data_IF_035568925203
#
_entry.id   IF_035568925203
#
_cell.length_a   1.000
_cell.length_b   1.000
_cell.length_c   1.000
_cell.angle_alpha   90.00
_cell.angle_beta   90.00
_cell.angle_gamma   90.00
#
_symmetry.space_group_name_H-M   'P 1'
#
loop_
_entity.id
_entity.type
_entity.pdbx_description
1 polymer ?
#
# COMPACT_ATOMS: atom_id res chain seq x y z
N UNK A 1 -1.68 -36.98 -36.03
CA UNK A 1 -0.75 -36.81 -35.13
C UNK A 1 -0.36 -35.46 -34.67
N UNK A 2 -0.65 -34.42 -34.87
CA UNK A 2 -0.54 -32.99 -34.96
C UNK A 2 -1.07 -32.17 -33.83
N UNK A 3 -2.23 -32.61 -33.04
CA UNK A 3 -3.07 -31.49 -32.59
C UNK A 3 -2.48 -31.65 -30.87
N UNK A 4 -2.00 -32.47 -30.55
CA UNK A 4 -2.06 -33.37 -28.98
C UNK A 4 -0.67 -32.98 -28.45
N UNK A 5 0.51 -32.54 -29.54
CA UNK A 5 2.12 -32.04 -29.21
C UNK A 5 1.77 -30.68 -28.94
N UNK A 6 0.84 -29.57 -29.47
CA UNK A 6 0.78 -28.23 -29.58
C UNK A 6 0.12 -28.04 -28.02
N UNK A 7 -0.79 -28.56 -27.66
CA UNK A 7 -1.36 -28.14 -25.84
C UNK A 7 -0.31 -28.69 -25.35
N UNK A 8 0.60 -30.08 -25.64
CA UNK A 8 2.01 -29.86 -23.83
C UNK A 8 2.75 -29.23 -24.18
N UNK A 9 3.22 -28.25 -25.10
CA UNK A 9 4.06 -27.47 -25.03
C UNK A 9 3.32 -25.86 -24.12
N UNK A 10 1.90 -25.74 -24.84
CA UNK A 10 1.12 -24.57 -24.10
C UNK A 10 1.43 -24.66 -22.66
N UNK A 11 1.35 -26.03 -22.37
CA UNK A 11 1.27 -26.28 -20.62
C UNK A 11 2.27 -26.02 -20.32
N UNK A 12 3.54 -26.75 -20.80
CA UNK A 12 4.86 -26.31 -20.12
C UNK A 12 4.93 -25.39 -20.14
N UNK A 13 5.05 -24.28 -20.81
CA UNK A 13 5.44 -22.70 -21.32
C UNK A 13 5.13 -21.84 -19.78
N UNK A 14 3.47 -22.37 -20.02
CA UNK A 14 2.66 -21.54 -18.79
C UNK A 14 3.40 -22.17 -17.43
N UNK A 15 3.75 -23.05 -17.74
CA UNK A 15 4.70 -23.83 -16.16
C UNK A 15 5.64 -23.32 -15.97
N UNK A 16 6.70 -23.00 -16.48
CA UNK A 16 8.11 -21.99 -16.55
C UNK A 16 7.90 -20.60 -16.12
N UNK A 17 6.73 -20.26 -16.99
CA UNK A 17 6.62 -18.46 -16.31
C UNK A 17 6.16 -17.96 -14.84
N UNK A 18 5.78 -19.44 -14.47
CA UNK A 18 4.93 -18.96 -12.78
C UNK A 18 6.28 -19.39 -12.27
N UNK A 19 6.76 -19.47 -11.89
CA UNK A 19 7.65 -19.89 -10.66
C UNK A 19 8.95 -19.20 -10.32
N UNK A 20 9.79 -18.29 -10.94
CA UNK A 20 10.32 -18.07 -10.49
C UNK A 20 10.84 -16.64 -10.00
N UNK A 21 9.78 -15.81 -10.07
CA UNK A 21 10.43 -14.41 -9.55
C UNK A 21 9.52 -13.67 -8.39
N UNK A 22 8.85 -14.66 -7.78
CA UNK A 22 8.40 -13.98 -6.48
C UNK A 22 8.64 -14.44 -5.14
N UNK A 23 9.76 -15.48 -5.14
CA UNK A 23 10.56 -15.92 -4.32
C UNK A 23 11.88 -14.97 -4.01
N UNK A 24 11.96 -13.58 -4.64
CA UNK A 24 13.02 -13.18 -4.32
C UNK A 24 12.68 -11.96 -3.50
N UNK A 25 11.34 -11.66 -2.69
CA UNK A 25 11.55 -10.77 -1.91
C UNK A 25 11.15 -11.18 -0.56
N UNK A 26 12.33 -10.23 0.36
CA UNK A 26 11.85 -10.60 1.87
C UNK A 26 10.74 -10.64 2.25
N UNK A 27 10.38 -11.70 3.59
CA UNK A 27 9.53 -11.59 4.24
C UNK A 27 8.77 -10.47 4.72
N UNK A 28 9.59 -9.53 5.22
CA UNK A 28 9.10 -8.10 5.97
C UNK A 28 8.49 -7.25 4.35
N UNK A 29 8.26 -7.43 3.11
CA UNK A 29 7.96 -6.81 2.32
C UNK A 29 6.34 -7.58 2.01
N UNK A 30 6.19 -8.54 2.18
CA UNK A 30 5.33 -9.36 2.16
C UNK A 30 4.14 -9.43 3.78
N UNK A 31 4.57 -8.82 4.74
CA UNK A 31 4.27 -8.73 5.85
C UNK A 31 3.91 -7.40 5.83
N UNK A 32 4.31 -6.25 5.04
CA UNK A 32 3.86 -4.67 4.73
C UNK A 32 2.52 -4.87 4.19
N UNK A 33 2.28 -5.73 2.75
CA UNK A 33 1.44 -6.02 2.40
C UNK A 33 0.13 -6.62 2.85
N UNK A 34 0.54 -7.45 4.10
CA UNK A 34 -0.23 -8.22 4.82
C UNK A 34 -0.66 -7.21 5.60
N UNK A 35 0.02 -6.47 6.07
CA UNK A 35 0.13 -5.34 7.29
C UNK A 35 -1.31 -4.25 6.83
N UNK A 36 -1.15 -3.37 5.72
CA UNK A 36 -1.52 -2.58 5.36
C UNK A 36 -2.88 -3.03 4.25
N UNK A 37 -2.96 -3.85 4.31
CA UNK A 37 -4.00 -4.37 3.84
C UNK A 37 -5.15 -4.66 4.19
N UNK A 38 -6.51 -3.94 3.17
CA UNK A 38 -7.80 -3.53 3.93
C UNK A 38 -8.38 -2.44 3.26
N UNK A 39 -9.89 -1.93 3.85
CA UNK A 39 -10.56 -0.84 3.87
C UNK A 39 -10.11 0.09 5.33
N UNK A 40 -10.10 1.07 5.47
CA UNK A 40 -10.05 2.24 6.85
C UNK A 40 -10.74 3.28 6.51
N UNK A 41 -10.98 3.99 7.85
CA UNK A 41 -11.39 5.21 7.96
C UNK A 41 -10.96 5.70 9.49
N UNK A 42 -11.47 6.56 9.64
CA UNK A 42 -11.72 7.76 10.52
C UNK A 42 -12.50 8.04 11.32
N UNK A 43 -13.26 7.48 11.41
CA UNK A 43 -14.97 8.02 11.61
C UNK A 43 -14.80 8.07 13.05
N UNK A 44 -14.54 6.86 13.86
CA UNK A 44 -14.06 6.47 15.20
C UNK A 44 -13.99 7.73 16.09
N UNK A 45 -12.67 8.68 15.72
CA UNK A 45 -12.34 9.41 15.86
C UNK A 45 -12.73 11.01 15.82
N UNK A 46 -13.56 10.92 14.88
CA UNK A 46 -14.24 12.42 14.55
C UNK A 46 -15.19 12.62 15.39
N UNK A 47 -15.64 11.43 15.84
CA UNK A 47 -16.68 11.48 17.23
C UNK A 47 -16.16 12.27 18.96
N UNK A 48 -14.35 12.35 18.47
CA UNK A 48 -13.82 12.62 19.26
C UNK A 48 -13.77 14.10 19.86
N UNK A 49 -14.37 14.64 18.82
CA UNK A 49 -14.04 16.17 18.89
C UNK A 49 -12.54 16.76 17.98
N UNK A 50 -11.60 15.78 17.96
CA UNK A 50 -10.69 16.88 17.01
C UNK A 50 -11.55 17.43 15.59
N UNK A 51 -11.09 18.31 15.88
CA UNK A 51 -12.28 18.89 14.31
C UNK A 51 -11.78 19.68 13.39
N UNK A 52 -10.35 19.20 13.39
CA UNK A 52 -9.82 19.46 11.74
C UNK A 52 -9.62 18.39 11.38
N UNK A 53 -9.83 17.05 11.19
CA UNK A 53 -9.90 16.25 10.15
C UNK A 53 -11.33 16.36 9.42
N UNK A 54 -11.25 15.74 8.17
CA UNK A 54 -12.04 15.35 7.64
C UNK A 54 -11.77 13.89 7.45
N UNK A 55 -13.49 13.60 7.23
CA UNK A 55 -14.16 11.49 7.56
C UNK A 55 -13.36 11.52 6.01
N UNK A 56 -11.91 10.28 6.15
CA UNK A 56 -12.15 9.89 5.28
C UNK A 56 -11.93 8.59 5.23
N UNK A 57 -12.01 7.57 3.72
CA UNK A 57 -11.75 6.45 3.48
C UNK A 57 -10.58 6.25 2.91
N UNK A 58 -9.80 5.14 3.58
CA UNK A 58 -8.93 4.27 2.63
C UNK A 58 -9.14 3.16 1.94
N UNK A 59 -8.75 3.01 1.15
CA UNK A 59 -8.98 1.57 0.64
C UNK A 59 -7.17 0.84 0.29
N UNK A 60 -6.58 -0.10 0.37
CA UNK A 60 -5.56 -0.71 0.12
C UNK A 60 -5.38 -2.02 -0.28
N UNK A 61 -5.30 -2.46 -1.27
CA UNK A 61 -5.97 -3.64 -1.88
C UNK A 61 -4.37 -4.18 -3.02
N UNK A 62 -3.77 -5.00 -3.09
CA UNK A 62 -3.13 -6.25 -3.48
C UNK A 62 -3.49 -6.18 -4.75
N UNK A 63 -2.17 -6.12 -6.07
CA UNK A 63 -2.58 -5.45 -7.18
C UNK A 63 -2.03 -6.16 -8.57
N UNK A 64 -1.93 -6.67 -9.51
CA UNK A 64 -1.08 -6.64 -9.97
C UNK A 64 -0.95 -6.23 -11.66
N UNK A 65 0.12 -5.41 -11.93
CA UNK A 65 0.54 -4.98 -13.00
C UNK A 65 1.18 -5.49 -13.57
N UNK A 66 1.21 -6.92 -14.69
CA UNK A 66 2.53 -7.59 -15.21
C UNK A 66 3.72 -6.77 -16.13
N UNK A 67 3.22 -5.14 -16.48
CA UNK A 67 4.25 -4.74 -17.16
C UNK A 67 4.96 -3.96 -15.58
N UNK A 68 4.47 -4.24 -14.85
CA UNK A 68 5.32 -3.03 -13.63
C UNK A 68 6.43 -4.55 -12.80
N UNK A 69 6.69 -5.42 -13.30
CA UNK A 69 7.62 -6.75 -13.16
C UNK A 69 6.61 -7.38 -11.84
N UNK A 70 7.10 -8.40 -11.22
CA UNK A 70 6.46 -9.48 -10.44
C UNK A 70 6.73 -9.09 -8.82
N UNK A 71 7.05 -8.41 -8.72
CA UNK A 71 7.15 -7.62 -7.29
C UNK A 71 6.08 -7.17 -6.64
N UNK A 72 5.98 -7.31 -5.33
CA UNK A 72 4.46 -7.08 -4.71
C UNK A 72 4.07 -5.39 -5.07
N UNK A 73 2.95 -5.42 -5.48
CA UNK A 73 2.35 -3.91 -5.87
C UNK A 73 0.88 -4.17 -5.11
N UNK A 74 0.81 -2.63 -4.68
CA UNK A 74 -0.50 -2.17 -3.97
C UNK A 74 -1.26 -1.13 -4.68
N UNK A 75 -2.82 -0.97 -4.94
CA UNK A 75 -3.39 -0.01 -4.58
C UNK A 75 -3.56 0.55 -3.68
N UNK A 76 -3.48 1.98 -3.63
CA UNK A 76 -3.79 2.81 -2.71
C UNK A 76 -5.10 4.12 -3.15
N UNK A 77 -6.18 3.94 -2.35
CA UNK A 77 -7.05 4.99 -2.73
C UNK A 77 -7.48 5.96 -1.71
N UNK A 78 -7.45 7.27 -1.48
CA UNK A 78 -7.89 7.69 -0.11
C UNK A 78 -9.18 8.67 -0.69
N UNK A 79 -10.31 8.99 -0.25
CA UNK A 79 -10.99 9.48 -0.38
C UNK A 79 -12.05 10.03 0.57
N UNK A 80 -12.56 11.23 0.52
CA UNK A 80 -13.45 12.00 1.62
C UNK A 80 -14.66 11.40 1.50
N UNK A 81 -15.15 10.84 2.72
CA UNK A 81 -16.80 10.28 2.56
C UNK A 81 -17.06 9.91 1.23
N UNK A 82 -16.80 9.50 0.61
CA UNK A 82 -17.54 9.11 -0.78
C UNK A 82 -17.95 10.47 -1.43
N UNK A 83 -17.39 11.08 -1.15
CA UNK A 83 -17.56 12.65 -2.65
C UNK A 83 -16.82 12.78 -3.56
N UNK A 84 -15.69 12.88 -3.19
CA UNK A 84 -14.24 12.98 -3.31
C UNK A 84 -12.96 11.98 -3.47
N UNK A 85 -12.40 11.92 -4.69
CA UNK A 85 -11.02 10.77 -4.57
C UNK A 85 -10.29 11.91 -4.38
N UNK A 86 -9.02 11.93 -3.33
CA UNK A 86 -8.04 12.70 -2.86
C UNK A 86 -6.81 12.34 -3.99
N UNK A 87 -6.86 11.24 -3.08
CA UNK A 87 -5.48 10.47 -4.03
C UNK A 87 -5.94 8.89 -4.30
N UNK A 88 -5.61 8.61 -5.90
CA UNK A 88 -5.20 7.19 -6.13
C UNK A 88 -3.61 7.26 -6.71
N UNK A 89 -3.21 6.07 -6.12
CA UNK A 89 -1.85 4.94 -6.58
C UNK A 89 -1.87 4.19 -6.75
N UNK A 90 -0.59 3.26 -7.37
CA UNK A 90 -0.01 2.23 -7.56
C UNK A 90 0.88 2.27 -6.84
N UNK A 91 1.56 1.52 -6.21
CA UNK A 91 2.43 1.12 -5.44
C UNK A 91 3.16 -0.04 -5.80
N UNK A 92 4.54 -0.02 -5.97
CA UNK A 92 5.54 -0.73 -5.86
C UNK A 92 6.76 -1.11 -4.61
N UNK A 93 6.39 -1.91 -3.93
CA UNK A 93 7.39 -2.24 -2.76
C UNK A 93 8.58 -3.23 -3.13
N UNK A 94 9.58 -3.23 -2.27
CA UNK A 94 10.92 -3.43 -2.65
C UNK A 94 11.98 -3.33 -1.46
N UNK A 95 13.07 -4.14 -1.50
CA UNK A 95 13.76 -4.58 0.03
C UNK A 95 14.08 -3.27 -0.10
N UNK A 96 14.85 -2.47 1.06
CA UNK A 96 15.52 -1.12 1.48
C UNK A 96 16.77 -1.57 2.23
N UNK A 97 16.49 -2.94 2.79
CA UNK A 97 17.97 -2.70 3.59
C UNK A 97 17.44 -3.82 4.54
N UNK A 98 18.30 -4.16 5.75
CA UNK A 98 18.06 -5.08 6.71
C UNK A 98 16.30 -5.30 7.81
N UNK A 99 16.41 -3.87 8.05
CA UNK A 99 14.94 -3.60 8.23
C UNK A 99 13.71 -2.48 8.00
N UNK A 100 14.44 -2.62 6.26
CA UNK A 100 13.32 -1.16 5.56
C UNK A 100 13.25 -2.28 4.41
N UNK A 101 11.98 -1.26 4.09
CA UNK A 101 10.89 -1.65 3.15
C UNK A 101 11.02 -0.16 1.90
N UNK A 102 11.31 -0.51 0.77
CA UNK A 102 11.12 1.08 -0.36
C UNK A 102 9.53 0.56 -0.38
N UNK A 103 9.22 1.93 -0.72
CA UNK A 103 7.82 2.45 -0.94
C UNK A 103 7.43 3.44 -1.96
N UNK A 104 7.82 2.85 -3.58
CA UNK A 104 7.50 3.62 -4.21
C UNK A 104 6.17 4.06 -4.86
N UNK A 105 5.62 4.91 -5.12
CA UNK A 105 4.59 5.12 -5.55
C UNK A 105 4.07 6.15 -7.16
N UNK A 106 3.29 5.55 -7.82
CA UNK A 106 3.17 5.85 -9.13
C UNK A 106 1.68 6.07 -9.35
N UNK A 107 1.41 7.72 -9.75
CA UNK A 107 0.44 7.74 -10.72
C UNK A 107 -0.12 7.16 -11.86
N UNK A 108 -1.36 7.00 -12.29
CA UNK A 108 -1.74 5.81 -13.82
C UNK A 108 -2.68 6.71 -14.45
N UNK A 109 -2.97 6.07 -15.75
CA UNK A 109 -3.50 6.42 -16.67
C UNK A 109 -5.12 6.59 -16.41
N UNK A 110 -5.78 7.50 -16.21
CA UNK A 110 -7.61 7.76 -16.07
C UNK A 110 -7.60 7.49 -14.37
N UNK A 111 -6.56 7.57 -13.38
CA UNK A 111 -6.64 7.62 -12.06
C UNK A 111 -7.91 8.48 -11.77
N UNK A 112 -7.91 9.77 -12.39
CA UNK A 112 -8.82 10.45 -11.95
C UNK A 112 -10.73 10.81 -12.58
N UNK A 113 -10.82 9.53 -13.37
CA UNK A 113 -12.36 9.39 -13.86
C UNK A 113 -12.89 8.74 -13.70
N UNK A 114 -12.82 8.08 -12.20
CA UNK A 114 -14.09 6.98 -11.00
C UNK A 114 -13.96 8.05 -10.11
N UNK A 115 -15.28 7.82 -9.21
CA UNK A 115 -16.11 7.94 -8.28
C UNK A 115 -14.95 6.84 -7.17
N UNK A 116 -15.06 7.73 -5.86
CA UNK A 116 -14.54 6.91 -5.19
C UNK A 116 -14.94 5.22 -4.70
N UNK A 117 -14.02 4.56 -4.88
CA UNK A 117 -14.51 3.09 -4.81
C UNK A 117 -15.00 2.27 -6.06
N UNK A 118 -15.23 2.99 -7.17
CA UNK A 118 -15.30 2.96 -8.32
C UNK A 118 -14.24 2.30 -9.87
N UNK A 119 -12.85 2.81 -8.70
CA UNK A 119 -11.62 1.82 -9.90
C UNK A 119 -11.59 0.82 -9.86
N UNK A 120 -11.32 -0.52 -11.36
CA UNK A 120 -11.62 -1.83 -11.45
C UNK A 120 -10.18 -1.69 -11.56
N UNK A 121 -10.32 -2.18 -10.06
CA UNK A 121 -8.16 -2.76 -9.96
C UNK A 121 -7.69 -3.49 -11.06
N UNK A 122 -8.60 -4.51 -11.89
CA UNK A 122 -8.20 -5.48 -12.72
C UNK A 122 -7.77 -5.08 -14.03
N UNK A 123 -8.14 -3.73 -14.13
CA UNK A 123 -7.15 -3.12 -15.59
C UNK A 123 -5.85 -3.15 -15.76
N UNK A 124 -5.61 -3.09 -14.14
CA UNK A 124 -3.62 -2.76 -14.12
C UNK A 124 -3.27 -4.44 -14.99
N UNK A 125 -3.95 -5.41 -15.07
CA UNK A 125 -3.29 -6.54 -15.52
C UNK A 125 -3.49 -5.81 -17.46
N UNK A 126 -4.12 -5.13 -17.98
CA UNK A 126 -4.06 -4.47 -19.49
C UNK A 126 -2.76 -3.49 -19.64
N UNK A 127 -2.42 -3.04 -18.16
CA UNK A 127 -1.83 -1.40 -18.69
C UNK A 127 -0.05 -1.75 -18.75
N UNK A 128 0.28 -1.13 -19.41
CA UNK A 128 1.40 -1.04 -19.85
C UNK A 128 2.17 -0.27 -19.67
N UNK A 129 3.61 -0.34 -19.36
CA UNK A 129 4.62 0.47 -18.44
C UNK A 129 4.23 2.09 -18.31
N UNK A 130 3.96 2.72 -20.30
CA UNK A 130 3.78 4.18 -20.59
C UNK A 130 2.32 4.56 -19.68
N UNK A 131 1.74 3.57 -19.14
CA UNK A 131 0.94 3.77 -18.28
C UNK A 131 0.30 4.35 -17.01
N UNK A 132 2.14 4.19 -16.56
CA UNK A 132 2.67 4.77 -15.02
C UNK A 132 3.63 5.84 -15.15
N UNK A 133 3.69 6.94 -13.99
CA UNK A 133 4.51 7.58 -14.53
C UNK A 133 4.70 8.17 -12.68
N UNK A 134 5.69 8.09 -12.19
CA UNK A 134 6.14 8.18 -10.65
C UNK A 134 6.95 9.88 -10.91
N UNK A 135 6.90 10.19 -9.76
CA UNK A 135 7.65 11.78 -9.07
C UNK A 135 9.02 10.85 -7.84
N UNK A 136 10.10 10.77 -8.16
CA UNK A 136 11.04 10.13 -7.02
C UNK A 136 10.73 10.80 -6.12
N UNK A 137 10.56 12.21 -5.53
CA UNK A 137 10.44 12.55 -4.42
C UNK A 137 9.18 12.71 -3.61
N UNK A 138 8.41 11.40 -3.92
CA UNK A 138 7.34 10.68 -3.33
C UNK A 138 7.81 9.27 -2.82
N UNK A 139 9.11 8.84 -3.22
CA UNK A 139 9.86 7.65 -2.39
C UNK A 139 10.19 7.85 -1.02
N UNK A 140 9.43 6.55 0.05
CA UNK A 140 9.36 6.84 1.32
C UNK A 140 10.23 5.54 1.53
N UNK A 141 10.62 5.40 2.63
CA UNK A 141 11.02 3.89 3.44
C UNK A 141 10.40 3.81 4.49
N UNK A 142 9.89 2.58 5.19
CA UNK A 142 8.96 2.38 5.60
C UNK A 142 10.25 1.20 6.55
N UNK A 143 10.66 1.43 8.44
CA UNK A 143 10.96 0.65 8.85
C UNK A 143 10.32 -0.62 9.59
N UNK A 144 10.42 -2.00 9.64
CA UNK A 144 9.92 -3.41 10.09
C UNK A 144 10.48 -2.84 11.52
N UNK A 145 9.44 -2.45 12.51
CA UNK A 145 10.06 -2.41 13.77
C UNK A 145 9.76 -3.68 14.77
N UNK A 146 8.75 -4.43 14.62
CA UNK A 146 8.15 -5.42 14.71
C UNK A 146 7.41 -6.22 13.97
N UNK A 147 7.31 -7.90 14.24
CA UNK A 147 6.18 -8.43 13.28
C UNK A 147 5.11 -7.77 13.42
N UNK A 148 4.39 -7.17 12.04
CA UNK A 148 3.21 -6.79 11.47
C UNK A 148 3.23 -5.24 11.93
N UNK A 149 3.83 -4.54 12.34
CA UNK A 149 4.50 -2.87 12.76
C UNK A 149 5.56 -2.42 11.89
N UNK A 150 4.73 -1.43 11.25
CA UNK A 150 6.34 -0.55 10.07
C UNK A 150 5.80 0.66 10.64
N UNK A 151 6.59 1.76 10.68
CA UNK A 151 7.10 3.23 10.42
C UNK A 151 7.67 3.74 9.92
N UNK A 152 7.51 4.94 9.46
CA UNK A 152 8.37 5.63 8.51
C UNK A 152 7.82 6.66 7.95
N UNK A 153 8.05 7.24 6.53
CA UNK A 153 7.74 8.41 6.47
C UNK A 153 8.24 9.11 4.89
N UNK A 154 8.26 10.37 4.64
CA UNK A 154 8.74 10.79 3.73
C UNK A 154 9.98 11.14 3.72
N UNK A 155 11.50 10.98 3.32
CA UNK A 155 12.62 11.96 4.05
C UNK A 155 12.10 13.62 3.91
N UNK A 156 12.51 14.04 5.29
CA UNK A 156 12.95 15.44 6.01
C UNK A 156 13.17 16.23 4.48
N UNK A 157 14.17 15.42 3.48
CA UNK A 157 14.97 16.83 2.66
C UNK A 157 13.79 16.82 1.20
N UNK A 158 12.96 16.46 0.95
CA UNK A 158 12.25 15.89 -0.80
C UNK A 158 11.32 16.28 -0.96
N UNK A 159 10.19 17.02 0.31
CA UNK A 159 8.89 17.55 0.05
C UNK A 159 9.20 19.07 0.54
N UNK A 160 9.20 19.57 -0.83
CA UNK A 160 8.96 21.26 -0.12
C UNK A 160 7.57 21.58 -0.20
N UNK A 161 6.79 22.16 1.06
CA UNK A 161 5.32 22.35 1.44
C UNK A 161 5.49 24.13 -0.08
N UNK A 162 4.13 24.61 -0.37
CA UNK A 162 3.98 25.57 -1.20
C UNK A 162 4.65 26.92 -1.05
N UNK A 163 5.25 26.81 0.27
CA UNK A 163 6.19 28.04 0.97
C UNK A 163 7.59 27.52 0.79
N UNK A 164 8.56 26.55 0.50
CA UNK A 164 9.15 26.04 1.07
C UNK A 164 9.22 25.29 2.29
N UNK A 165 8.44 24.98 2.76
CA UNK A 165 8.08 24.30 4.01
C UNK A 165 8.39 22.99 3.94
N UNK A 166 9.49 22.31 4.83
CA UNK A 166 9.59 20.79 4.34
C UNK A 166 8.16 20.11 5.40
N UNK A 167 7.90 19.39 4.56
CA UNK A 167 6.88 18.22 4.80
C UNK A 167 7.04 17.12 5.52
N UNK A 168 7.10 17.09 6.86
CA UNK A 168 7.84 15.63 7.46
C UNK A 168 6.41 14.99 7.57
N UNK A 169 6.37 13.56 6.50
CA UNK A 169 5.24 12.75 6.65
C UNK A 169 5.69 11.77 7.41
N UNK A 170 4.83 11.31 8.39
CA UNK A 170 5.52 10.21 9.21
C UNK A 170 3.62 9.12 9.35
N UNK A 171 4.17 7.92 9.59
CA UNK A 171 3.17 6.71 9.16
C UNK A 171 3.42 5.43 10.64
N UNK A 172 2.54 5.12 10.97
CA UNK A 172 2.69 3.83 11.81
C UNK A 172 1.65 3.11 11.26
N UNK A 173 1.82 1.72 10.77
CA UNK A 173 0.73 0.81 10.42
C UNK A 173 1.12 -0.35 11.45
N UNK A 174 -0.36 -0.59 11.29
CA UNK A 174 -0.35 -2.09 12.53
C UNK A 174 -1.76 -3.21 11.36
N UNK A 175 -1.65 -4.03 11.82
CA UNK A 175 -2.58 -5.22 11.04
C UNK A 175 -4.12 -4.67 11.35
N UNK A 176 -4.50 -3.65 12.12
CA UNK A 176 -6.17 -3.12 12.42
C UNK A 176 -6.00 -1.77 12.08
N UNK A 177 -4.89 -1.00 12.20
CA UNK A 177 -4.70 0.17 12.53
C UNK A 177 -3.76 0.70 11.57
N UNK A 178 -3.83 2.02 11.56
CA UNK A 178 -2.60 3.14 10.84
C UNK A 178 -2.93 4.66 11.30
N UNK A 179 -1.88 4.78 11.50
CA UNK A 179 -1.68 6.44 12.02
C UNK A 179 -1.22 7.18 11.11
N UNK A 180 -1.34 8.07 10.59
CA UNK A 180 -0.50 8.90 9.41
C UNK A 180 -0.67 10.64 9.73
N UNK A 181 0.45 10.99 9.78
CA UNK A 181 0.61 12.80 9.66
C UNK A 181 0.65 13.00 8.91
N UNK A 182 -0.13 13.90 8.23
CA UNK A 182 0.00 14.78 7.25
C UNK A 182 0.26 15.90 7.59
N UNK A 183 0.92 17.15 7.39
CA UNK A 183 1.55 18.44 7.78
C UNK A 183 0.15 19.17 7.60
N UNK A 184 -1.04 19.64 8.01
CA UNK A 184 -1.80 20.77 7.58
C UNK A 184 -0.73 21.92 6.69
N UNK A 185 -0.74 21.87 5.37
CA UNK A 185 -0.72 23.23 4.88
C UNK A 185 -0.71 24.58 5.60
N UNK A 186 0.25 24.92 6.07
CA UNK A 186 0.37 25.89 6.54
C UNK A 186 1.67 26.19 7.45
N UNK A 187 2.03 27.39 7.60
CA UNK A 187 3.75 27.86 7.80
C UNK A 187 3.93 26.91 9.54
N UNK A 188 3.02 26.75 9.87
CA UNK A 188 2.86 26.53 11.75
C UNK A 188 2.65 24.63 12.03
N UNK A 189 4.05 23.81 11.82
CA UNK A 189 4.03 22.52 11.87
C UNK A 189 3.55 22.03 13.28
N UNK A 190 3.24 23.46 14.22
CA UNK A 190 3.01 22.82 15.70
C UNK A 190 1.30 21.76 16.12
N UNK A 191 0.74 22.18 14.79
CA UNK A 191 -0.61 21.26 15.16
C UNK A 191 -1.06 20.51 14.29
N UNK A 192 0.36 19.26 13.83
CA UNK A 192 0.22 18.05 12.95
C UNK A 192 -0.64 17.07 14.28
N UNK A 193 -1.90 17.06 14.07
CA UNK A 193 -2.77 16.08 14.81
C UNK A 193 -2.62 14.52 13.27
N UNK A 194 -2.07 13.56 14.22
CA UNK A 194 -2.27 12.30 12.99
C UNK A 194 -3.59 11.71 12.57
N UNK A 195 -3.76 11.21 11.50
CA UNK A 195 -4.70 10.48 11.30
C UNK A 195 -5.07 9.48 11.74
N UNK A 196 -5.67 9.01 12.37
CA UNK A 196 -6.34 7.71 13.35
C UNK A 196 -7.25 6.85 12.19
N UNK A 197 -6.66 5.61 11.75
CA UNK A 197 -7.58 4.65 10.53
C UNK A 197 -8.12 3.29 11.47
N UNK A 198 -8.88 3.08 11.55
CA UNK A 198 -9.31 1.87 12.14
C UNK A 198 -9.94 0.98 10.47
N UNK A 199 -9.23 -0.69 10.68
CA UNK A 199 -9.89 -1.27 9.40
C UNK A 199 -11.30 -1.73 9.39
N UNK A 200 -12.09 -1.14 8.49
CA UNK A 200 -13.41 -1.64 8.64
C UNK A 200 -13.73 -2.37 7.98
N UNK A 201 -13.60 -3.55 6.99
CA UNK A 201 -13.23 -4.89 6.04
C UNK A 201 -12.36 -5.40 6.20
N UNK A 202 -12.67 -7.01 6.02
CA UNK A 202 -11.90 -8.09 5.38
C UNK A 202 -10.18 -8.04 4.71
N UNK A 203 -9.41 -8.33 5.23
CA UNK A 203 -7.93 -8.33 4.32
C UNK A 203 -8.30 -8.87 2.95
N UNK A 204 -7.85 -8.16 1.88
CA UNK A 204 -8.23 -8.64 0.77
C UNK A 204 -7.07 -9.86 0.28
N UNK A 205 -7.14 -10.80 -0.56
CA UNK A 205 -6.62 -11.95 -0.65
C UNK A 205 -4.74 -11.04 -1.14
N UNK A 206 -3.81 -11.37 -0.92
CA UNK A 206 -2.77 -11.91 -1.18
C UNK A 206 -2.42 -11.92 -2.84
N UNK A 207 -1.52 -11.69 -3.71
CA UNK A 207 -1.61 -12.25 -5.07
C UNK A 207 0.12 -12.66 -5.10
N UNK A 208 -0.13 -13.63 -5.29
CA UNK A 208 1.30 -14.80 -5.27
C UNK A 208 2.57 -14.20 -3.79
N UNK A 209 1.86 -14.79 -2.80
CA UNK A 209 3.18 -14.82 -1.64
C UNK A 209 3.50 -15.78 -2.00
N UNK A 210 4.78 -15.84 -1.02
CA UNK A 210 5.28 -17.56 -0.78
C UNK A 210 4.74 -18.30 -0.68
N UNK A 211 4.92 -19.63 -1.08
CA UNK A 211 4.16 -20.93 -0.88
C UNK A 211 4.02 -20.96 0.94
N UNK A 212 5.21 -20.72 1.81
CA UNK A 212 5.11 -21.04 2.92
C UNK A 212 4.48 -19.50 3.73
N UNK A 213 4.69 -18.50 3.32
CA UNK A 213 3.96 -17.23 3.81
C UNK A 213 3.15 -17.45 4.76
N UNK A 214 3.36 -16.70 6.12
CA UNK A 214 2.43 -16.52 7.13
C UNK A 214 2.30 -15.48 7.41
N UNK A 215 1.16 -14.73 7.18
CA UNK A 215 1.03 -13.32 7.80
C UNK A 215 1.41 -13.00 9.07
N UNK A 216 2.05 -12.16 9.68
CA UNK A 216 2.12 -11.68 11.29
C UNK A 216 0.54 -11.28 11.77
N UNK A 217 -0.20 -10.89 10.51
CA UNK A 217 -1.80 -10.52 11.42
C UNK A 217 -2.14 -12.16 11.79
N UNK A 218 -1.85 -12.69 11.19
CA UNK A 218 -2.74 -14.02 11.76
C UNK A 218 -2.18 -14.58 12.57
N UNK A 219 -1.36 -14.35 13.46
CA UNK A 219 -0.50 -14.82 14.49
C UNK A 219 -1.89 -14.49 15.25
N UNK A 220 -2.27 -14.68 16.36
CA UNK A 220 -2.78 -14.00 17.39
C UNK A 220 -1.77 -13.80 17.96
N UNK A 221 -1.73 -12.86 17.94
CA UNK A 221 -1.02 -11.61 19.13
C UNK A 221 -1.16 -12.62 20.83
N UNK A 222 -0.18 -13.17 21.36
CA UNK A 222 -0.53 -13.74 22.66
C UNK A 222 -0.93 -12.63 23.40
N UNK A 223 -2.40 -13.19 23.80
CA UNK A 223 -2.88 -11.82 25.01
C UNK A 223 -1.73 -12.08 26.26
N UNK A 224 -1.67 -10.60 25.87
CA UNK A 224 -0.54 -10.15 27.27
C UNK A 224 -0.54 -10.65 28.37
N UNK A 225 -0.09 -11.55 28.98
CA UNK A 225 -0.67 -12.80 30.11
C UNK A 225 -1.07 -11.96 31.31
N UNK A 226 -2.39 -12.90 31.47
CA UNK A 226 -2.97 -12.03 33.22
C UNK A 226 -1.70 -12.44 33.95
N UNK A 227 -1.43 -11.71 34.62
CA UNK A 227 -0.52 -12.38 35.31
C UNK A 227 -1.64 -12.15 36.80
#
# INVERSE_FOLDING_TARGET
>A
MSTMMKTSILLLVAVMLGSSDAQNYSKKVWDLVATYNGCYNNSERLSENFTKHFAVNVIVKPVLALAMGPGPQMYIEVSELRTRVELRQFIILSDGGENVVKVKPYHFTGWDKYGPGQFDTDKFATYTKDDFWTDPSWECELEAIANGIFFGGWPVTTHKGVNGTRLTWGCIFLCDQASVTIPAGGDEVRDVVPYYYKRTCPKFPLINPPADYVSPCDQKLCPCGKS
#
